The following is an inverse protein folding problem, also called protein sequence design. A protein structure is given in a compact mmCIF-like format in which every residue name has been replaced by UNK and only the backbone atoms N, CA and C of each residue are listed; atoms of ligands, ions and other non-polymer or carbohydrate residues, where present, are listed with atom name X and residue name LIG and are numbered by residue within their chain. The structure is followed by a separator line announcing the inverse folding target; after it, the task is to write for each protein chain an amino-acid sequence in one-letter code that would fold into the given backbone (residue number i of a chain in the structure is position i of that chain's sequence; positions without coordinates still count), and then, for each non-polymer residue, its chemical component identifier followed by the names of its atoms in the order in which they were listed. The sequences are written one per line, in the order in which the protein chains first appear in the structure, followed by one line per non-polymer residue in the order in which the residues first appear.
data_IF_913214183331
#
_entry.id   IF_913214183331
#
_cell.length_a   1.000
_cell.length_b   1.000
_cell.length_c   1.000
_cell.angle_alpha   90.00
_cell.angle_beta   90.00
_cell.angle_gamma   90.00
#
_symmetry.space_group_name_H-M   'P 1'
#
loop_
_entity.id
_entity.type
_entity.pdbx_description
1 polymer ?
#
# COMPACT_ATOMS: atom_id res chain seq x y z
N UNK A 1 37.96 -19.17 -9.14
CA UNK A 1 36.87 -19.91 -7.81
C UNK A 1 36.02 -18.58 -7.37
N UNK A 2 34.72 -18.88 -7.88
CA UNK A 2 33.58 -17.98 -7.93
C UNK A 2 32.83 -18.06 -6.35
N UNK A 3 33.62 -16.76 -5.59
CA UNK A 3 32.20 -17.18 -4.13
C UNK A 3 30.66 -16.92 -4.47
N UNK A 4 30.23 -18.17 -4.48
CA UNK A 4 28.58 -18.29 -4.67
C UNK A 4 28.00 -17.06 -3.22
N UNK A 5 27.50 -16.10 -4.30
CA UNK A 5 26.65 -15.50 -3.55
C UNK A 5 25.66 -15.80 -2.67
N UNK A 6 26.30 -15.48 -1.37
CA UNK A 6 25.26 -16.26 -0.25
C UNK A 6 24.16 -15.38 -0.14
N UNK A 7 23.67 -14.32 -0.63
CA UNK A 7 22.58 -14.03 -0.53
C UNK A 7 20.97 -15.04 -1.26
N UNK A 8 21.87 -15.27 -3.07
CA UNK A 8 21.16 -16.27 -3.54
C UNK A 8 20.44 -17.33 -2.81
N UNK A 9 20.67 -18.23 -1.73
CA UNK A 9 19.61 -19.19 -1.21
C UNK A 9 18.82 -18.64 -0.07
N UNK A 10 18.93 -17.21 -0.22
CA UNK A 10 18.07 -16.60 0.82
C UNK A 10 16.83 -16.34 -0.15
N UNK A 11 17.40 -15.85 -0.98
CA UNK A 11 16.24 -14.59 -1.82
C UNK A 11 15.42 -16.46 -2.84
N UNK A 12 15.77 -17.29 -3.02
CA UNK A 12 15.48 -18.38 -3.70
C UNK A 12 14.32 -18.86 -2.81
N UNK A 13 14.60 -19.51 -0.91
CA UNK A 13 13.53 -19.49 -0.18
C UNK A 13 12.55 -18.25 0.25
N UNK A 14 12.98 -17.32 -0.58
CA UNK A 14 11.74 -16.28 0.00
C UNK A 14 10.94 -16.09 -1.40
N UNK A 15 11.18 -16.61 -2.21
CA UNK A 15 10.98 -16.35 -3.37
C UNK A 15 9.47 -17.71 -3.59
N UNK A 16 10.27 -18.96 -3.14
CA UNK A 16 9.37 -19.72 -2.92
C UNK A 16 8.01 -19.63 -2.37
N UNK A 17 8.59 -19.66 -0.74
CA UNK A 17 7.07 -18.63 -0.27
C UNK A 17 6.19 -17.81 -0.93
N UNK A 18 6.54 -17.25 -2.10
CA UNK A 18 5.79 -16.61 -2.66
C UNK A 18 4.95 -17.18 -4.20
N UNK A 19 5.53 -17.97 -4.38
CA UNK A 19 5.51 -18.85 -6.08
C UNK A 19 4.78 -19.61 -5.79
N UNK A 20 3.23 -19.60 -5.49
CA UNK A 20 2.21 -20.37 -5.23
C UNK A 20 1.12 -19.09 -5.26
N UNK A 21 0.01 -19.98 -6.29
CA UNK A 21 -1.53 -19.10 -6.26
C UNK A 21 -2.52 -18.46 -5.00
N UNK A 22 -2.35 -19.60 -4.69
CA UNK A 22 -3.23 -19.35 -3.18
C UNK A 22 -2.26 -18.47 -1.97
N UNK A 23 -0.62 -18.58 -1.95
CA UNK A 23 -0.34 -17.65 -1.31
C UNK A 23 -0.21 -16.42 -1.63
N UNK A 24 0.02 -16.24 -3.06
CA UNK A 24 -0.40 -14.92 -3.48
C UNK A 24 -1.53 -14.31 -3.23
N UNK A 25 -2.57 -15.00 -3.74
CA UNK A 25 -4.08 -14.44 -3.20
C UNK A 25 -4.23 -14.15 -1.87
N UNK A 26 -3.50 -14.73 -1.17
CA UNK A 26 -4.04 -14.23 0.56
C UNK A 26 -2.72 -13.07 0.84
N UNK A 27 -1.46 -13.02 0.21
CA UNK A 27 -0.93 -11.83 0.80
C UNK A 27 -0.98 -10.64 -0.20
N UNK A 28 -1.95 -10.52 -1.27
CA UNK A 28 -2.72 -9.30 -2.05
C UNK A 28 -4.00 -8.79 -1.22
N UNK A 29 -4.40 -10.23 -0.71
CA UNK A 29 -5.65 -9.80 0.40
C UNK A 29 -5.09 -8.80 1.69
N UNK A 30 -4.45 -9.61 2.31
CA UNK A 30 -3.93 -8.30 3.48
C UNK A 30 -3.24 -7.42 3.10
N UNK A 31 -2.89 -7.10 1.82
CA UNK A 31 -2.56 -5.68 1.78
C UNK A 31 -2.86 -4.49 2.19
N UNK A 32 -4.83 -4.96 2.54
CA UNK A 32 -5.64 -3.64 3.03
C UNK A 32 -5.68 -3.31 4.70
N UNK A 33 -4.31 -4.33 5.29
CA UNK A 33 -3.87 -4.05 6.36
C UNK A 33 -5.30 -4.32 7.57
N UNK A 34 -5.83 -4.98 7.58
CA UNK A 34 -6.47 -5.54 8.29
C UNK A 34 -5.49 -7.24 8.50
N UNK A 35 -6.31 -7.40 10.13
CA UNK A 35 -5.91 -8.94 9.89
C UNK A 35 -7.38 -10.20 9.60
N UNK A 36 -7.24 -10.79 8.77
CA UNK A 36 -7.70 -11.83 8.53
C UNK A 36 -7.63 -13.62 9.24
N UNK A 37 -9.15 -13.86 9.03
CA UNK A 37 -8.74 -15.45 9.70
C UNK A 37 -8.76 -16.13 8.29
N UNK A 38 -8.40 -17.55 8.62
CA UNK A 38 -8.36 -18.72 7.38
C UNK A 38 -9.37 -18.54 6.83
N UNK A 39 -10.97 -18.59 7.40
CA UNK A 39 -11.36 -19.05 6.78
C UNK A 39 -11.76 -18.06 5.72
N UNK A 40 -11.36 -16.71 6.24
CA UNK A 40 -11.92 -15.45 5.46
C UNK A 40 -10.94 -15.55 3.70
N UNK A 41 -9.99 -15.84 4.38
CA UNK A 41 -8.77 -15.92 3.28
C UNK A 41 -9.22 -16.89 2.11
N UNK A 42 -9.41 -18.27 2.72
CA UNK A 42 -9.97 -19.29 2.14
C UNK A 42 -11.41 -19.29 0.54
N UNK A 43 -12.10 -18.29 1.64
CA UNK A 43 -13.44 -18.21 0.56
C UNK A 43 -12.69 -16.98 -0.16
N UNK A 44 -11.90 -15.92 0.01
CA UNK A 44 -11.27 -15.04 -1.00
C UNK A 44 -10.94 -15.88 -1.89
N UNK A 45 -9.84 -17.05 -1.57
CA UNK A 45 -8.99 -17.25 -2.52
C UNK A 45 -9.73 -18.59 -3.05
N UNK A 46 -10.85 -19.01 -2.81
CA UNK A 46 -11.34 -19.96 -3.72
C UNK A 46 -11.37 -21.42 -3.55
N UNK A 47 -10.38 -21.56 -1.99
CA UNK A 47 -9.94 -23.14 -1.84
C UNK A 47 -10.49 -23.47 -0.49
N UNK A 48 -10.27 -24.80 -0.46
CA UNK A 48 -10.75 -25.35 1.21
C UNK A 48 -9.86 -24.69 2.07
N UNK A 49 -10.48 -24.74 3.57
CA UNK A 49 -9.78 -23.75 4.64
C UNK A 49 -8.70 -24.63 5.13
N UNK A 50 -8.92 -26.18 4.62
CA UNK A 50 -6.93 -26.85 5.16
C UNK A 50 -6.29 -26.12 4.75
N UNK A 51 -6.51 -26.22 2.89
CA UNK A 51 -5.42 -25.49 2.42
C UNK A 51 -5.05 -24.28 2.85
N UNK A 52 -5.69 -23.72 2.76
CA UNK A 52 -5.34 -22.30 3.55
C UNK A 52 -4.33 -22.16 4.39
N UNK A 53 -4.65 -22.78 5.41
CA UNK A 53 -4.58 -23.13 6.84
C UNK A 53 -2.57 -23.57 6.71
N UNK A 54 -2.69 -24.66 5.78
CA UNK A 54 -1.22 -24.92 5.46
C UNK A 54 -0.36 -23.90 4.58
N UNK A 55 -0.63 -23.37 4.09
CA UNK A 55 -0.22 -22.27 3.14
C UNK A 55 -0.08 -20.76 4.05
N UNK A 56 -0.68 -20.53 4.90
CA UNK A 56 -0.80 -19.58 6.31
C UNK A 56 0.30 -19.97 6.99
N UNK A 57 0.81 -21.43 7.68
CA UNK A 57 1.73 -21.85 8.17
C UNK A 57 2.55 -21.43 7.59
N UNK A 58 3.02 -21.31 6.29
CA UNK A 58 4.41 -21.46 6.23
C UNK A 58 4.62 -20.29 5.33
N UNK A 59 3.69 -19.50 5.20
CA UNK A 59 3.45 -17.75 4.96
C UNK A 59 4.38 -17.20 6.80
N UNK A 60 4.00 -17.74 7.89
CA UNK A 60 4.31 -17.42 9.15
C UNK A 60 5.59 -18.02 9.52
N UNK A 61 5.66 -19.38 9.21
CA UNK A 61 7.02 -19.91 9.34
C UNK A 61 8.26 -18.89 8.51
N UNK A 62 7.97 -18.55 7.31
CA UNK A 62 8.63 -17.73 6.30
C UNK A 62 8.74 -16.39 7.08
N UNK A 63 7.95 -15.58 7.89
CA UNK A 63 8.43 -14.11 8.29
C UNK A 63 7.21 -13.16 7.50
N UNK A 64 6.73 -13.96 6.44
CA UNK A 64 5.81 -12.47 5.91
C UNK A 64 4.65 -12.57 6.08
N UNK A 65 4.47 -13.86 7.39
CA UNK A 65 2.45 -12.91 7.93
C UNK A 65 3.46 -13.03 9.66
N UNK A 66 2.70 -11.93 10.26
CA UNK A 66 2.19 -12.42 11.63
C UNK A 66 0.79 -12.82 12.46
N UNK A 67 1.02 -13.59 13.23
CA UNK A 67 -0.51 -14.14 13.91
C UNK A 67 -0.40 -13.38 14.63
N UNK A 68 -1.95 -13.42 15.28
CA UNK A 68 -2.58 -12.45 16.46
C UNK A 68 -3.74 -13.35 16.79
N UNK A 69 -3.85 -13.49 17.82
CA UNK A 69 -5.05 -14.48 18.86
C UNK A 69 -5.83 -13.14 19.63
N UNK A 70 -7.03 -13.72 19.44
CA UNK A 70 -8.37 -12.89 19.82
C UNK A 70 -9.47 -13.96 19.86
N UNK A 71 -8.93 -14.24 21.09
CA UNK A 71 -10.19 -15.60 21.46
C UNK A 71 -10.24 -17.24 20.98
N UNK A 72 -10.82 -17.66 20.16
CA UNK A 72 -11.09 -19.06 19.59
C UNK A 72 -10.72 -18.98 18.19
N UNK A 73 -10.37 -17.47 17.66
CA UNK A 73 -9.81 -17.25 16.56
C UNK A 73 -8.37 -16.58 16.16
N UNK A 74 -7.93 -17.03 15.22
CA UNK A 74 -6.82 -17.11 14.88
C UNK A 74 -6.85 -15.86 13.60
N UNK A 75 -5.96 -14.81 13.69
CA UNK A 75 -5.87 -13.97 12.54
C UNK A 75 -4.75 -13.94 11.86
N UNK A 76 -4.33 -13.59 10.63
CA UNK A 76 -3.11 -13.73 10.36
C UNK A 76 -3.00 -11.96 9.70
N UNK A 77 -1.69 -10.95 9.52
CA UNK A 77 -1.75 -10.12 8.90
C UNK A 77 0.03 -10.16 8.18
N UNK A 78 0.19 -9.40 7.30
CA UNK A 78 1.31 -9.02 6.87
C UNK A 78 2.24 -8.54 8.41
N UNK A 79 3.23 -9.13 8.19
CA UNK A 79 4.17 -9.02 9.62
C UNK A 79 4.76 -7.37 9.48
N UNK A 80 4.73 -7.07 8.60
CA UNK A 80 5.62 -5.52 9.06
C UNK A 80 5.17 -4.65 7.54
N UNK A 81 5.24 -3.80 7.17
CA UNK A 81 5.49 -2.96 5.88
C UNK A 81 6.50 -3.44 5.26
N UNK A 82 7.87 -3.64 5.08
CA UNK A 82 8.57 -3.86 4.44
C UNK A 82 7.81 -5.48 3.62
N UNK A 83 7.17 -6.22 4.00
CA UNK A 83 6.26 -7.44 3.64
C UNK A 83 5.60 -6.48 2.88
N UNK A 84 4.64 -5.59 3.08
CA UNK A 84 3.67 -5.28 2.45
C UNK A 84 4.23 -4.30 0.66
N UNK A 85 5.16 -3.89 1.09
CA UNK A 85 5.98 -3.06 -0.38
C UNK A 85 6.43 -3.98 -1.26
N UNK A 86 6.85 -5.02 -0.39
CA UNK A 86 7.56 -6.43 -1.40
C UNK A 86 6.54 -7.32 -2.16
N UNK A 87 5.23 -7.32 -1.41
CA UNK A 87 4.10 -7.97 -2.21
C UNK A 87 3.70 -6.75 -3.12
N UNK A 88 3.54 -5.29 -2.93
CA UNK A 88 3.14 -4.54 -3.76
C UNK A 88 4.24 -4.15 -5.19
N UNK A 89 5.34 -3.88 -4.96
CA UNK A 89 6.23 -4.28 -6.34
C UNK A 89 6.57 -5.72 -6.87
N UNK A 90 6.41 -6.33 -6.24
CA UNK A 90 5.87 -7.73 -7.30
C UNK A 90 4.84 -7.74 -8.27
N UNK A 91 3.75 -7.26 -7.36
CA UNK A 91 2.45 -7.41 -7.97
C UNK A 91 2.71 -6.06 -9.25
N UNK A 92 2.96 -4.81 -9.00
CA UNK A 92 3.35 -3.91 -10.12
C UNK A 92 3.70 -4.62 -11.49
N UNK A 93 4.40 -5.30 -11.10
CA UNK A 93 5.55 -6.32 -12.90
C UNK A 93 4.53 -7.10 -13.55
N UNK A 94 3.77 -7.60 -12.32
CA UNK A 94 2.59 -8.01 -13.37
C UNK A 94 1.44 -7.42 -14.47
N UNK A 95 1.58 -7.51 -15.58
CA UNK A 95 0.99 -6.63 -16.76
C UNK A 95 -0.53 -6.46 -16.65
N UNK A 96 -1.09 -5.44 -16.82
CA UNK A 96 -2.67 -5.43 -16.65
C UNK A 96 -3.77 -6.66 -17.00
N UNK A 97 -2.92 -7.42 -18.85
CA UNK A 97 -3.87 -7.76 -19.27
C UNK A 97 -4.21 -8.85 -18.35
N UNK A 98 -3.63 -9.52 -17.76
CA UNK A 98 -3.94 -10.81 -16.18
C UNK A 98 -4.91 -10.67 -15.24
N UNK A 99 -5.13 -9.17 -14.96
CA UNK A 99 -5.73 -8.01 -14.34
C UNK A 99 -7.32 -7.71 -14.64
N UNK A 100 -7.09 -7.37 -15.63
CA UNK A 100 -8.46 -7.36 -16.58
C UNK A 100 -9.30 -7.72 -17.04
N UNK A 101 -9.57 -9.02 -15.92
CA UNK A 101 -11.03 -9.17 -15.57
C UNK A 101 -12.36 -8.12 -16.00
N UNK A 102 -12.81 -8.01 -16.85
CA UNK A 102 -13.86 -7.32 -16.80
C UNK A 102 -15.12 -7.58 -16.11
N UNK A 103 -15.09 -6.45 -15.61
CA UNK A 103 -15.76 -6.44 -14.27
C UNK A 103 -17.71 -7.23 -14.72
N UNK A 104 -18.02 -8.04 -14.27
CA UNK A 104 -19.01 -8.55 -14.57
C UNK A 104 -20.33 -8.11 -13.87
N UNK A 105 -20.33 -7.07 -13.22
CA UNK A 105 -21.32 -5.99 -12.11
C UNK A 105 -20.26 -4.62 -12.40
N UNK A 106 -21.86 -3.74 -12.60
CA UNK A 106 -21.73 -2.63 -12.24
C UNK A 106 -21.21 -2.01 -11.15
N UNK A 107 -21.16 -2.64 -9.75
CA UNK A 107 -20.58 -2.68 -8.90
C UNK A 107 -19.30 -3.01 -8.95
N UNK A 108 -19.17 -4.08 -9.34
CA UNK A 108 -17.38 -4.74 -9.51
C UNK A 108 -16.49 -3.18 -10.27
N UNK A 109 -17.30 -2.30 -11.42
CA UNK A 109 -16.53 -1.90 -12.04
C UNK A 109 -16.36 -0.13 -10.82
N UNK A 110 -17.77 -0.18 -10.24
CA UNK A 110 -17.55 1.39 -9.70
C UNK A 110 -15.76 1.07 -8.79
N UNK A 111 -16.16 0.14 -7.61
CA UNK A 111 -15.31 -0.32 -6.99
C UNK A 111 -13.51 -0.46 -7.53
N UNK A 112 -13.55 -1.35 -8.54
CA UNK A 112 -12.36 -1.39 -9.30
C UNK A 112 -11.82 0.63 -9.30
N UNK A 113 -13.05 1.49 -9.95
CA UNK A 113 -12.96 2.67 -10.11
C UNK A 113 -12.47 3.49 -9.27
N UNK A 114 -13.21 3.23 -8.17
CA UNK A 114 -12.71 3.92 -6.76
C UNK A 114 -11.37 3.47 -6.25
N UNK A 115 -10.73 2.05 -6.38
CA UNK A 115 -9.48 1.71 -6.24
C UNK A 115 -8.43 2.78 -7.25
N UNK A 116 -8.85 2.75 -8.14
CA UNK A 116 -7.58 3.66 -9.29
C UNK A 116 -7.76 4.88 -9.05
N UNK A 117 -8.88 5.96 -8.42
CA UNK A 117 -9.17 7.20 -8.29
C UNK A 117 -8.29 7.29 -6.68
N UNK A 118 -8.40 6.41 -5.95
CA UNK A 118 -7.98 7.09 -4.62
C UNK A 118 -8.08 5.55 -3.93
N UNK A 119 -6.87 4.93 -2.83
CA UNK A 119 -6.90 3.93 -2.14
C UNK A 119 -5.28 4.58 -1.18
N UNK A 120 -5.08 3.54 0.13
CA UNK A 120 -4.16 2.95 0.68
C UNK A 120 -3.19 2.07 0.46
N UNK A 121 -1.95 2.40 0.22
CA UNK A 121 -0.56 1.10 -0.33
C UNK A 121 -0.45 0.47 1.34
N UNK A 122 -1.15 0.21 1.84
CA UNK A 122 -0.77 -0.16 3.20
C UNK A 122 -1.41 1.14 4.52
N UNK A 123 -0.44 1.84 4.50
CA UNK A 123 -0.21 3.12 5.05
C UNK A 123 -0.17 4.80 4.71
N UNK A 124 -0.21 4.62 3.34
CA UNK A 124 0.62 5.70 2.68
C UNK A 124 -0.76 6.11 1.57
N UNK A 125 -0.97 7.26 0.75
CA UNK A 125 -1.86 7.48 0.04
C UNK A 125 -1.15 7.29 -1.34
N UNK A 126 -2.29 6.55 -2.29
CA UNK A 126 -2.23 5.50 -3.74
C UNK A 126 -3.42 6.00 -4.85
N UNK A 127 -3.34 5.14 -5.31
CA UNK A 127 -3.66 5.65 -7.13
C UNK A 127 -3.41 7.23 -7.41
N UNK A 128 -4.60 7.54 -8.39
CA UNK A 128 -4.21 9.04 -8.61
C UNK A 128 -4.19 9.65 -7.35
N UNK A 129 -4.85 9.75 -6.67
CA UNK A 129 -4.58 10.50 -5.46
C UNK A 129 -3.01 10.61 -4.89
N UNK A 130 -2.75 9.59 -4.58
CA UNK A 130 -1.02 9.37 -3.91
C UNK A 130 -0.10 10.26 -5.09
N UNK A 131 -0.43 9.95 -6.03
CA UNK A 131 0.46 10.47 -7.36
C UNK A 131 0.46 12.15 -7.97
N UNK A 132 -1.14 12.33 -7.42
CA UNK A 132 -1.44 13.98 -7.73
C UNK A 132 -0.80 14.38 -6.58
N UNK A 133 -0.57 14.12 -5.19
CA UNK A 133 -0.16 14.25 -3.94
C UNK A 133 1.89 14.50 -4.15
N UNK A 134 1.91 13.61 -4.49
CA UNK A 134 3.67 13.53 -4.92
C UNK A 134 3.91 14.33 -5.77
N UNK A 135 3.37 14.51 -7.37
CA UNK A 135 3.17 15.25 -8.40
C UNK A 135 3.33 16.56 -7.78
N UNK A 136 2.67 16.86 -7.07
CA UNK A 136 1.99 18.64 -6.10
C UNK A 136 3.64 18.72 -5.16
N UNK A 137 4.27 17.51 -4.30
CA UNK A 137 5.21 18.01 -3.62
C UNK A 137 6.43 18.14 -4.30
N UNK A 138 6.54 17.23 -5.71
CA UNK A 138 7.66 17.56 -6.45
C UNK A 138 7.24 18.83 -6.99
N UNK A 139 6.44 19.07 -7.63
CA UNK A 139 6.44 20.87 -8.58
C UNK A 139 7.11 21.93 -7.95
N UNK A 140 6.50 21.84 -6.20
CA UNK A 140 6.91 22.58 -5.52
C UNK A 140 8.15 22.58 -4.68
N UNK A 141 8.90 21.74 -5.15
CA UNK A 141 10.42 21.37 -4.93
C UNK A 141 10.19 21.11 -2.99
N UNK A 142 9.49 20.49 -3.10
CA UNK A 142 8.61 20.08 -1.08
C UNK A 142 9.88 18.68 -1.11
N UNK A 143 9.74 17.69 -2.48
CA UNK A 143 10.64 16.25 -2.95
C UNK A 143 10.79 16.25 -3.71
N UNK A 144 12.33 15.59 -3.96
CA UNK A 144 12.87 15.44 -4.82
C UNK A 144 12.94 14.02 -5.26
N UNK A 145 13.25 13.38 -6.43
CA UNK A 145 13.15 12.13 -6.75
C UNK A 145 14.64 11.81 -7.37
N UNK A 146 15.70 12.92 -7.41
CA UNK A 146 16.55 12.18 -8.28
C UNK A 146 17.66 11.05 -7.78
N UNK A 147 17.58 10.94 -6.86
CA UNK A 147 18.89 9.11 -6.18
C UNK A 147 17.32 8.32 -5.06
N UNK A 148 16.04 8.69 -5.72
CA UNK A 148 15.00 8.46 -5.06
C UNK A 148 14.25 9.54 -4.38
N UNK A 149 13.17 9.01 -3.29
CA UNK A 149 12.65 10.19 -2.88
C UNK A 149 13.06 10.68 -1.32
N UNK A 150 13.44 12.12 -1.50
CA UNK A 150 14.25 12.58 -0.17
C UNK A 150 12.85 13.94 0.07
N UNK A 151 13.09 14.50 0.78
CA UNK A 151 11.94 15.76 1.49
C UNK A 151 13.42 17.19 1.48
N UNK A 152 12.93 18.12 1.05
CA UNK A 152 13.82 18.73 1.22
C UNK A 152 13.72 19.80 2.58
N UNK A 153 14.45 20.87 2.89
CA UNK A 153 13.86 21.29 3.56
C UNK A 153 13.16 22.14 3.89
N UNK A 154 12.47 22.73 3.10
CA UNK A 154 11.67 23.44 2.24
C UNK A 154 9.96 22.35 2.54
N UNK A 155 10.75 20.98 2.06
CA UNK A 155 9.63 19.97 2.49
C UNK A 155 9.34 19.87 4.25
N UNK A 156 10.05 19.44 4.93
CA UNK A 156 10.15 19.37 5.79
C UNK A 156 9.30 20.52 6.71
N UNK A 157 9.91 21.54 6.38
CA UNK A 157 9.21 23.42 6.70
C UNK A 157 7.48 23.07 6.51
N UNK A 158 7.68 22.76 5.22
CA UNK A 158 5.98 22.47 5.44
C UNK A 158 5.07 21.70 5.70
N UNK A 159 5.86 20.05 5.77
CA UNK A 159 4.90 19.05 6.67
C UNK A 159 4.82 19.63 8.17
N UNK A 160 5.24 20.79 8.76
CA UNK A 160 5.51 21.49 10.14
C UNK A 160 4.34 22.47 10.17
N UNK A 161 4.37 23.12 9.00
CA UNK A 161 3.32 24.43 8.79
C UNK A 161 1.99 23.97 8.45
N UNK A 162 1.94 22.46 7.80
CA UNK A 162 0.30 22.16 7.72
C UNK A 162 0.01 20.91 8.77
N UNK A 163 0.58 21.37 10.19
CA UNK A 163 0.24 20.50 11.14
C UNK A 163 0.75 19.02 11.50
N UNK A 164 1.20 18.72 10.40
CA UNK A 164 1.88 17.33 10.18
C UNK A 164 2.99 16.77 10.41
N UNK A 165 3.03 15.95 11.82
CA UNK A 165 4.42 15.67 12.65
C UNK A 165 5.13 14.62 11.61
N UNK A 166 6.13 14.49 11.19
CA UNK A 166 7.04 13.91 11.11
C UNK A 166 7.86 13.11 12.05
N UNK A 167 7.46 11.90 12.38
CA UNK A 167 7.79 11.02 13.76
C UNK A 167 8.70 9.57 13.14
N UNK A 168 10.00 9.67 12.89
CA UNK A 168 10.87 8.67 12.38
C UNK A 168 11.06 7.63 13.04
N UNK A 169 10.66 6.42 13.01
CA UNK A 169 10.80 5.24 13.94
C UNK A 169 11.18 3.99 13.41
N UNK A 170 12.27 3.82 14.42
CA UNK A 170 13.44 3.17 13.75
C UNK A 170 14.58 3.44 12.41
N UNK A 171 14.01 1.77 11.81
CA UNK A 171 14.88 2.48 10.50
C UNK A 171 14.21 2.86 9.18
N UNK A 172 12.88 2.47 9.14
CA UNK A 172 11.96 3.65 8.42
C UNK A 172 12.13 4.64 7.52
N UNK A 173 12.58 4.87 6.53
CA UNK A 173 13.08 5.68 5.54
C UNK A 173 12.27 7.01 5.70
N UNK A 174 12.48 8.70 5.81
CA UNK A 174 11.70 9.66 5.84
C UNK A 174 10.66 9.70 4.75
N UNK A 175 11.22 9.31 3.46
CA UNK A 175 10.59 9.54 2.54
C UNK A 175 11.32 8.30 1.02
N UNK A 176 10.34 7.50 0.76
CA UNK A 176 10.83 6.32 -0.17
C UNK A 176 9.39 6.63 -1.10
N UNK A 177 10.11 6.32 -2.45
CA UNK A 177 8.78 5.53 -3.59
C UNK A 177 8.72 4.44 -3.61
N UNK A 178 7.20 4.32 -3.80
CA UNK A 178 6.14 3.12 -3.97
C UNK A 178 5.49 2.96 -5.24
N UNK A 179 5.92 1.91 -5.66
CA UNK A 179 5.38 1.83 -7.32
C UNK A 179 4.29 1.42 -7.20
N UNK A 180 3.34 2.62 -7.41
CA UNK A 180 1.80 2.08 -7.78
C UNK A 180 1.62 1.17 -8.82
N UNK A 181 0.74 -0.12 -8.69
CA UNK A 181 0.40 -1.09 -9.76
C UNK A 181 -0.92 -0.39 -10.53
N UNK A 182 -1.24 0.39 -10.30
CA UNK A 182 -2.71 1.11 -11.18
C UNK A 182 -2.08 2.11 -12.24
N UNK A 183 -1.54 3.12 -11.62
CA UNK A 183 -1.01 3.83 -12.26
C UNK A 183 0.58 4.11 -12.66
N UNK A 184 1.41 2.85 -12.64
CA UNK A 184 2.76 2.31 -12.78
C UNK A 184 3.92 3.67 -12.62
N UNK A 185 3.14 4.37 -11.34
CA UNK A 185 4.56 5.41 -11.11
C UNK A 185 4.85 5.87 -9.88
N UNK A 186 5.64 6.19 -9.05
CA UNK A 186 6.04 6.44 -7.86
C UNK A 186 5.18 7.29 -6.87
N UNK A 187 4.59 6.93 -5.94
CA UNK A 187 4.21 7.53 -5.03
C UNK A 187 5.17 7.94 -3.65
N UNK A 188 4.83 8.84 -2.81
CA UNK A 188 5.15 9.13 -1.56
C UNK A 188 4.50 8.09 -0.53
N UNK A 189 6.02 7.41 0.12
CA UNK A 189 5.95 6.62 0.92
C UNK A 189 6.76 6.73 2.45
N UNK A 190 7.48 5.85 3.01
CA UNK A 190 8.00 6.31 4.28
C UNK A 190 6.76 6.70 5.04
N UNK A 191 7.86 7.48 6.28
CA UNK A 191 7.22 8.41 7.66
C UNK A 191 6.47 9.39 7.00
N UNK A 192 6.58 9.95 5.94
CA UNK A 192 6.46 11.25 5.41
C UNK A 192 4.88 10.64 4.80
N UNK A 193 4.99 9.87 3.83
CA UNK A 193 3.28 9.10 3.77
C UNK A 193 2.23 8.80 4.12
N UNK A 194 3.24 8.26 5.27
CA UNK A 194 2.11 7.77 5.93
C UNK A 194 1.29 8.80 7.33
N UNK A 195 2.60 9.64 7.27
CA UNK A 195 1.90 10.35 8.63
C UNK A 195 0.67 11.28 7.77
N UNK A 196 0.93 12.32 6.58
CA UNK A 196 0.30 12.61 5.72
C UNK A 196 -1.08 11.88 5.39
N UNK A 197 -1.14 10.58 5.30
CA UNK A 197 -2.38 9.32 4.98
C UNK A 197 -3.36 9.98 6.33
N UNK A 198 -2.21 9.10 7.51
CA UNK A 198 -2.96 9.43 8.62
C UNK A 198 -3.49 10.88 9.07
N UNK A 199 -2.82 12.16 8.68
CA UNK A 199 -3.49 13.08 8.53
C UNK A 199 -5.04 13.38 7.80
N UNK A 200 -4.78 13.09 6.48
CA UNK A 200 -5.82 13.06 5.76
C UNK A 200 -7.00 12.50 5.83
N UNK A 201 -6.87 11.52 6.74
CA UNK A 201 -7.97 9.94 7.09
C UNK A 201 -8.50 11.11 8.18
N UNK A 202 -7.83 11.52 9.70
CA UNK A 202 -8.02 12.23 11.06
C UNK A 202 -8.64 13.26 10.49
N UNK A 203 -8.11 14.01 9.88
CA UNK A 203 -9.03 15.61 9.32
C UNK A 203 -9.94 15.37 8.65
N UNK A 204 -10.17 14.53 8.23
CA UNK A 204 -11.69 14.24 7.53
C UNK A 204 -11.35 14.86 5.58
N UNK A 205 -9.90 14.98 5.49
CA UNK A 205 -9.90 15.39 3.96
C UNK A 205 -10.00 14.20 2.96
N UNK A 206 -9.85 12.92 3.41
CA UNK A 206 -10.01 11.79 2.97
C UNK A 206 -11.10 10.73 4.10
N UNK A 207 -11.72 9.86 3.06
CA UNK A 207 -12.59 9.20 3.75
C UNK A 207 -12.73 7.48 3.21
N UNK A 208 -12.70 6.63 3.98
CA UNK A 208 -13.01 5.20 3.02
C UNK A 208 -14.26 5.25 2.58
N UNK A 209 -13.92 4.14 1.44
CA UNK A 209 -14.97 3.73 1.01
C UNK A 209 -15.46 2.29 1.10
N UNK A 210 -16.38 1.99 2.21
CA UNK A 210 -16.65 0.42 2.44
C UNK A 210 -15.73 0.19 3.15
N UNK A 211 -15.31 -1.38 3.45
CA UNK A 211 -14.36 -1.77 4.58
C UNK A 211 -13.19 -1.99 3.61
N UNK A 212 -12.85 -1.88 2.62
CA UNK A 212 -11.98 -1.77 1.84
C UNK A 212 -10.42 -0.70 1.96
N UNK A 213 -9.46 -0.36 1.43
CA UNK A 213 -8.81 0.72 1.05
C UNK A 213 -8.87 1.44 0.04
N UNK A 214 -9.89 1.27 -0.12
CA UNK A 214 -10.81 2.44 -1.63
C UNK A 214 -10.30 3.95 -0.41
N UNK A 215 -9.99 5.04 -0.41
CA UNK A 215 -10.39 6.38 -0.38
C UNK A 215 -10.85 6.99 -1.52
N UNK A 216 -12.07 8.28 -0.67
CA UNK A 216 -12.48 9.15 -2.01
C UNK A 216 -11.70 10.56 -0.79
N UNK A 217 -11.53 11.97 -1.75
CA UNK A 217 -11.42 12.75 -0.92
C UNK A 217 -12.79 13.55 -0.96
N UNK A 218 -12.83 14.45 0.22
CA UNK A 218 -14.40 15.17 0.51
C UNK A 218 -13.91 16.41 -0.12
N UNK A 219 -15.16 17.15 0.07
CA UNK A 219 -15.01 18.69 0.05
C UNK A 219 -14.01 19.41 0.91
N UNK A 220 -14.26 19.45 1.87
CA UNK A 220 -12.95 19.43 2.82
C UNK A 220 -11.67 19.60 2.44
N UNK A 221 -11.41 18.21 2.03
CA UNK A 221 -10.27 17.62 0.97
C UNK A 221 -9.57 18.46 -0.23
N UNK A 222 -10.86 18.27 -0.49
CA UNK A 222 -10.34 19.03 -1.76
C UNK A 222 -10.17 20.81 -1.93
N UNK A 223 -10.73 21.58 -0.76
CA UNK A 223 -10.27 22.79 -0.50
C UNK A 223 -8.87 22.84 0.22
N UNK A 224 -8.62 21.69 1.08
CA UNK A 224 -7.42 21.58 1.74
C UNK A 224 -5.51 21.36 1.00
N UNK A 225 -6.28 20.26 0.28
CA UNK A 225 -5.47 19.83 -0.89
C UNK A 225 -5.16 21.35 -2.01
N UNK A 226 -6.04 21.81 -2.80
CA UNK A 226 -5.94 22.87 -3.31
C UNK A 226 -5.37 24.00 -3.08
N UNK A 227 -5.38 24.53 -1.41
CA UNK A 227 -4.83 25.80 -0.62
C UNK A 227 -3.39 24.93 -0.56
N UNK A 228 -3.08 24.12 -0.13
CA UNK A 228 -1.87 23.89 0.67
C UNK A 228 -0.73 23.21 -0.51
N UNK A 229 -1.01 22.70 -1.31
CA UNK A 229 -0.57 21.94 -2.42
C UNK A 229 -0.68 22.25 -3.95
N UNK A 230 -2.00 23.12 -4.18
CA UNK A 230 -2.32 23.46 -5.19
C UNK A 230 -2.81 22.69 -6.36
N UNK A 231 -3.44 21.75 -6.19
CA UNK A 231 -4.10 20.23 -6.77
C UNK A 231 -5.19 20.59 -7.35
N UNK A 232 -5.65 20.67 -8.52
CA UNK A 232 -7.25 21.18 -9.53
C UNK A 232 -7.81 20.20 -8.80
N UNK A 233 -8.86 20.66 -7.85
CA UNK A 233 -10.04 19.27 -7.44
C UNK A 233 -10.41 18.77 -8.85
N UNK A 234 -10.76 19.08 -9.81
CA UNK A 234 -10.90 18.26 -10.70
C UNK A 234 -9.82 16.94 -11.32
N UNK A 235 -8.54 16.96 -10.57
CA UNK A 235 -7.80 16.20 -10.46
C UNK A 235 -8.21 15.06 -9.35
N UNK A 236 -8.98 15.48 -8.28
CA UNK A 236 -9.10 14.53 -7.33
C UNK A 236 -10.31 13.94 -7.30
N UNK A 237 -11.57 14.15 -8.46
CA UNK A 237 -12.60 13.32 -8.60
C UNK A 237 -12.70 11.76 -9.15
#
# INVERSE_FOLDING_TARGET
MTEKDAGAPGLARLAALIADETRAACLLALLDGRAWTAGELARHAGVAASTVSEHLGKLVAGGLLAEERQGRHRYVRLADERVAHLVEDLAAQVAPEAAARRPHTLRASGAGSAMARGRTCYDHLAGRLGIAVTDALTGRGLLRQDTGFALTDAGLGWFRAAGIALTPTGRRPLARACLDWTERRPHLAGVAGAALCRHALDSGWCVRIGSERAVKVTPAGEAALSGLLGIDPVALR
#
